data_IF_204671988508
#
_entry.id   IF_204671988508
#
_cell.length_a   1.000
_cell.length_b   1.000
_cell.length_c   1.000
_cell.angle_alpha   90.00
_cell.angle_beta   90.00
_cell.angle_gamma   90.00
#
_symmetry.space_group_name_H-M   'P 1'
#
loop_
_entity.id
_entity.type
_entity.pdbx_description
1 polymer ?
#
# COMPACT_ATOMS: atom_id res chain seq x y z
N UNK A 1 1.08 17.94 31.47
CA UNK A 1 2.09 19.04 31.49
C UNK A 1 2.65 18.97 29.92
N UNK A 2 2.58 19.99 29.11
CA UNK A 2 3.21 20.05 27.54
C UNK A 2 4.66 19.87 27.67
N UNK A 3 5.53 18.91 26.49
CA UNK A 3 6.70 19.41 26.47
C UNK A 3 7.40 20.24 25.72
N UNK A 4 7.85 21.00 25.47
CA UNK A 4 8.80 22.16 24.80
C UNK A 4 10.62 21.26 24.31
N UNK A 5 10.78 21.36 23.06
CA UNK A 5 11.70 21.09 21.83
C UNK A 5 11.72 21.96 21.39
N UNK A 6 13.48 22.65 21.31
CA UNK A 6 13.39 23.60 20.68
C UNK A 6 14.58 23.25 19.37
N UNK A 7 14.88 23.64 18.23
CA UNK A 7 15.89 23.71 17.39
C UNK A 7 16.10 25.12 17.36
N UNK A 8 17.61 25.27 18.39
CA UNK A 8 18.13 26.69 17.98
C UNK A 8 18.35 27.07 16.59
N UNK A 9 19.31 26.13 16.02
CA UNK A 9 20.09 26.36 14.61
C UNK A 9 18.71 26.90 13.83
N UNK A 10 17.86 26.33 13.52
CA UNK A 10 16.62 26.20 12.71
C UNK A 10 15.01 27.87 13.69
N UNK A 11 15.63 27.76 14.44
CA UNK A 11 14.76 28.77 15.41
C UNK A 11 13.16 28.14 15.46
N UNK A 12 12.96 26.34 15.49
CA UNK A 12 12.02 25.88 15.16
C UNK A 12 11.75 25.75 16.99
N UNK A 13 10.24 25.56 16.93
CA UNK A 13 10.14 25.90 18.41
C UNK A 13 9.06 24.86 18.43
N UNK A 14 8.60 23.45 19.18
CA UNK A 14 7.63 22.43 19.31
C UNK A 14 7.54 21.90 20.65
N UNK A 15 6.17 22.27 20.49
CA UNK A 15 5.34 22.13 22.26
C UNK A 15 4.38 20.98 21.97
N UNK A 16 4.34 20.08 22.64
CA UNK A 16 3.76 18.89 22.33
C UNK A 16 3.09 18.14 23.26
N UNK A 17 1.58 18.26 23.67
CA UNK A 17 1.00 18.06 24.72
C UNK A 17 1.17 16.07 25.39
N UNK A 18 1.00 16.21 26.49
CA UNK A 18 0.63 14.40 26.78
C UNK A 18 -0.06 13.34 26.55
N UNK A 19 -1.25 14.23 25.78
CA UNK A 19 -2.19 13.61 25.33
C UNK A 19 -2.78 14.47 23.90
N UNK A 20 -3.70 14.18 23.05
CA UNK A 20 -3.92 14.47 21.96
C UNK A 20 -5.46 13.88 21.54
N UNK A 21 -5.79 14.74 20.68
CA UNK A 21 -7.25 14.14 20.27
C UNK A 21 -7.24 13.64 18.43
N UNK A 22 -7.26 12.46 18.66
CA UNK A 22 -7.40 11.98 17.27
C UNK A 22 -8.36 12.05 16.45
N UNK A 23 -8.68 13.07 15.32
CA UNK A 23 -9.39 13.77 14.38
C UNK A 23 -10.55 13.13 14.21
N UNK A 24 -10.30 11.65 13.31
CA UNK A 24 -11.23 10.63 13.12
C UNK A 24 -12.44 10.08 14.08
N UNK A 25 -11.55 10.11 15.12
CA UNK A 25 -12.37 9.01 16.27
C UNK A 25 -12.86 9.99 17.48
N UNK A 26 -12.27 10.92 17.40
CA UNK A 26 -12.80 11.79 18.56
C UNK A 26 -12.15 11.33 20.01
N UNK A 27 -11.27 9.99 19.85
CA UNK A 27 -10.89 10.14 21.18
C UNK A 27 -9.64 10.19 21.52
N UNK A 28 -9.12 10.45 23.19
CA UNK A 28 -8.30 11.61 23.63
C UNK A 28 -6.95 9.89 23.96
N UNK A 29 -5.84 10.13 22.88
CA UNK A 29 -4.78 9.02 23.12
C UNK A 29 -3.40 10.20 23.94
N UNK A 30 -2.81 9.12 24.36
CA UNK A 30 -1.78 9.67 24.75
C UNK A 30 -0.29 9.33 23.94
N UNK A 31 0.44 10.45 23.56
CA UNK A 31 1.11 10.57 23.17
C UNK A 31 2.09 9.67 23.25
N UNK A 32 2.38 9.03 22.16
CA UNK A 32 3.33 7.30 22.40
C UNK A 32 4.71 7.89 22.94
N UNK A 33 6.19 7.07 23.52
CA UNK A 33 7.09 7.24 23.79
C UNK A 33 8.14 7.31 22.33
N UNK A 34 7.64 6.69 21.42
CA UNK A 34 8.58 6.58 20.14
C UNK A 34 8.48 7.77 19.49
N UNK A 35 6.98 8.63 19.73
CA UNK A 35 7.03 9.56 19.11
C UNK A 35 8.01 10.55 19.22
N UNK A 36 8.10 10.87 21.02
CA UNK A 36 9.11 11.67 21.79
C UNK A 36 10.64 11.67 21.91
N UNK A 37 10.68 10.38 21.24
CA UNK A 37 12.60 10.01 21.21
C UNK A 37 12.39 10.50 19.74
N UNK A 38 11.71 10.04 18.53
CA UNK A 38 11.79 10.77 17.52
C UNK A 38 12.43 12.23 17.50
N UNK A 39 11.33 13.45 17.62
CA UNK A 39 11.19 14.38 18.35
C UNK A 39 12.43 14.60 18.83
N UNK A 40 13.06 13.96 20.22
CA UNK A 40 14.01 14.14 20.82
C UNK A 40 15.57 14.16 20.12
N UNK A 41 15.57 13.04 19.36
CA UNK A 41 16.61 12.59 18.20
C UNK A 41 16.73 14.07 17.72
N UNK A 42 15.40 14.66 17.07
CA UNK A 42 15.68 15.41 15.89
C UNK A 42 16.02 17.11 16.12
N UNK A 43 15.22 17.38 17.24
CA UNK A 43 15.79 18.71 17.82
C UNK A 43 17.66 18.29 18.05
N UNK A 44 18.03 17.26 19.02
CA UNK A 44 19.28 17.11 18.88
C UNK A 44 20.52 17.50 17.87
N UNK A 45 19.64 16.84 16.31
CA UNK A 45 20.44 16.87 15.36
C UNK A 45 20.39 17.90 14.40
N UNK A 46 19.44 19.41 15.03
CA UNK A 46 18.91 20.59 14.43
C UNK A 46 18.56 19.76 13.02
N UNK A 47 17.32 18.69 12.98
CA UNK A 47 16.29 18.59 11.82
C UNK A 47 15.45 18.55 12.14
N UNK A 48 15.02 19.15 13.18
CA UNK A 48 12.97 19.47 13.89
C UNK A 48 12.59 20.08 12.82
N UNK A 49 12.68 20.91 12.14
CA UNK A 49 12.09 21.35 10.66
C UNK A 49 11.25 20.90 10.00
N UNK A 50 12.54 19.24 9.47
CA UNK A 50 12.45 18.33 8.33
C UNK A 50 11.21 17.42 9.10
N UNK A 51 11.57 16.76 10.18
CA UNK A 51 10.34 15.87 10.77
C UNK A 51 9.34 16.49 10.42
N UNK A 52 9.20 18.20 10.98
CA UNK A 52 7.97 18.64 10.92
C UNK A 52 7.01 18.43 9.76
N UNK A 53 7.90 18.86 8.48
CA UNK A 53 7.61 19.08 7.01
C UNK A 53 7.34 17.76 6.63
N UNK A 54 7.98 16.69 6.87
CA UNK A 54 7.67 15.62 6.22
C UNK A 54 6.51 14.58 6.92
N UNK A 55 6.57 14.95 8.32
CA UNK A 55 5.49 14.32 8.87
C UNK A 55 3.94 15.25 8.39
N UNK A 56 4.24 16.43 8.14
CA UNK A 56 2.83 17.20 7.40
C UNK A 56 2.44 16.58 6.05
N UNK A 57 3.85 16.58 5.12
CA UNK A 57 3.28 15.93 4.17
C UNK A 57 2.77 14.62 3.75
N UNK A 58 3.43 13.53 4.72
CA UNK A 58 3.08 12.28 4.67
C UNK A 58 1.49 12.52 5.04
N UNK A 59 1.03 13.13 6.25
CA UNK A 59 -0.76 13.02 6.72
C UNK A 59 -0.77 13.92 5.09
N UNK A 60 -1.07 14.58 4.52
CA UNK A 60 -1.56 15.45 3.36
C UNK A 60 -1.67 14.28 2.23
N UNK A 61 -0.18 13.35 2.11
CA UNK A 61 -0.30 12.74 0.83
C UNK A 61 -0.81 11.56 1.25
N UNK A 62 -1.11 10.85 2.76
CA UNK A 62 -1.24 9.66 2.94
C UNK A 62 -2.81 9.52 2.82
N UNK A 63 -3.65 10.84 3.05
CA UNK A 63 -5.25 10.79 2.59
C UNK A 63 -5.44 10.57 1.50
N UNK A 64 -4.64 10.87 0.40
CA UNK A 64 -4.68 10.10 -0.86
C UNK A 64 -4.10 8.80 -1.42
N UNK A 65 -3.35 8.32 -0.63
CA UNK A 65 -3.28 6.54 -1.23
C UNK A 65 -4.39 5.96 0.18
N UNK A 66 -4.81 5.22 -0.98
CA UNK A 66 -5.90 4.65 -0.23
C UNK A 66 -5.21 3.39 1.44
N UNK A 67 -5.53 3.33 2.42
CA UNK A 67 -5.13 2.99 3.42
C UNK A 67 -4.92 1.27 2.81
N UNK A 68 -3.16 1.02 2.57
CA UNK A 68 -3.41 -0.27 2.65
C UNK A 68 -4.03 -0.69 3.56
N UNK A 69 -4.93 -1.48 3.56
CA UNK A 69 -5.30 -2.33 4.09
C UNK A 69 -4.76 -3.38 4.30
N UNK A 70 -4.06 -3.99 5.30
CA UNK A 70 -3.23 -4.89 5.16
C UNK A 70 -3.76 -6.53 5.29
N UNK A 71 -4.85 -6.42 4.48
CA UNK A 71 -5.49 -7.36 3.80
C UNK A 71 -5.29 -7.96 1.98
N UNK A 72 -4.79 -6.12 1.84
CA UNK A 72 -4.72 -6.66 -0.05
C UNK A 72 -4.31 -7.30 -0.84
N UNK A 73 -2.57 -7.00 0.17
CA UNK A 73 -1.53 -8.09 -0.18
C UNK A 73 -1.67 -10.21 0.06
N UNK A 74 -2.77 -9.80 0.68
CA UNK A 74 -3.14 -10.93 1.13
C UNK A 74 -4.21 -11.37 -0.20
N UNK A 75 -4.77 -10.84 -0.42
CA UNK A 75 -5.75 -11.14 -1.71
C UNK A 75 -4.76 -11.26 -3.06
N UNK A 76 -4.71 -10.43 -3.12
CA UNK A 76 -2.93 -10.40 -4.35
C UNK A 76 -2.05 -11.21 -3.94
N UNK A 77 -1.76 -12.40 -3.22
CA UNK A 77 -0.73 -13.40 -3.11
C UNK A 77 -1.81 -14.55 -3.64
N UNK A 78 -3.04 -14.12 -2.92
CA UNK A 78 -3.76 -15.68 -3.05
C UNK A 78 -4.55 -15.92 -4.69
N UNK A 79 -4.47 -14.60 -4.95
CA UNK A 79 -4.54 -14.31 -6.51
C UNK A 79 -3.86 -14.59 -7.49
N UNK A 80 -2.52 -14.73 -7.26
CA UNK A 80 -1.30 -15.10 -7.96
C UNK A 80 -0.78 -16.66 -7.47
N UNK A 81 -1.45 -17.16 -6.71
CA UNK A 81 -1.11 -18.40 -6.55
C UNK A 81 -2.28 -19.32 -6.84
N UNK A 82 -4.02 -19.08 -6.83
CA UNK A 82 -4.43 -19.29 -8.34
C UNK A 82 -4.05 -19.06 -9.43
N UNK A 83 -3.48 -17.99 -9.97
CA UNK A 83 -3.16 -17.96 -10.80
C UNK A 83 -1.88 -19.04 -11.18
N UNK A 84 -1.05 -19.41 -10.61
CA UNK A 84 -0.22 -20.44 -10.56
C UNK A 84 -0.68 -21.56 -10.78
N UNK A 85 -1.41 -21.81 -10.30
CA UNK A 85 -2.65 -23.43 -9.94
C UNK A 85 -2.80 -23.31 -11.32
N UNK A 86 -3.95 -22.63 -11.86
CA UNK A 86 -4.39 -22.46 -13.38
C UNK A 86 -3.12 -22.69 -14.78
N UNK A 87 -2.03 -22.05 -14.72
CA UNK A 87 -1.15 -21.72 -15.24
C UNK A 87 -0.30 -23.59 -15.40
N UNK A 88 -0.05 -24.79 -14.20
CA UNK A 88 0.18 -25.11 -13.79
C UNK A 88 -0.24 -26.42 -14.57
N UNK A 89 -2.20 -26.52 -14.28
CA UNK A 89 -3.48 -27.12 -14.71
C UNK A 89 -3.36 -27.48 -16.88
N UNK A 90 -2.73 -26.51 -17.08
CA UNK A 90 -2.90 -26.51 -18.28
C UNK A 90 -1.91 -26.74 -19.22
N UNK A 91 -0.50 -27.13 -18.71
CA UNK A 91 0.43 -28.08 -19.19
C UNK A 91 0.74 -29.62 -19.37
N UNK A 92 -0.26 -30.12 -19.50
CA UNK A 92 -0.88 -32.05 -19.69
C UNK A 92 -1.12 -32.11 -21.21
N UNK A 93 -0.56 -31.72 -21.70
CA UNK A 93 -0.93 -32.01 -23.53
C UNK A 93 0.54 -33.22 -23.30
N UNK A 94 -0.19 -34.32 -23.09
CA UNK A 94 0.67 -35.69 -23.35
C UNK A 94 0.51 -35.58 -24.80
N UNK A 95 1.68 -35.41 -25.99
CA UNK A 95 1.73 -35.80 -26.38
C UNK A 95 2.02 -37.77 -26.29
N UNK A 96 0.65 -38.10 -26.78
CA UNK A 96 0.86 -39.68 -27.46
C UNK A 96 -0.11 -39.66 -28.40
N UNK A 97 0.68 -40.37 -29.30
CA UNK A 97 -0.03 -40.34 -30.80
C UNK A 97 -1.44 -41.64 -30.58
N UNK A 98 -1.95 -41.16 -32.17
CA UNK A 98 -2.63 -42.06 -32.93
C UNK A 98 -4.58 -42.39 -32.59
N UNK A 99 -4.76 -41.93 -34.00
CA UNK A 99 -6.17 -42.47 -34.41
C UNK A 99 -7.51 -42.10 -33.99
N UNK A 100 -8.54 -41.50 -35.17
CA UNK A 100 -9.46 -41.62 -35.49
C UNK A 100 -10.69 -40.97 -35.23
N UNK A 101 -11.40 -40.33 -36.54
CA UNK A 101 -12.62 -39.98 -36.57
C UNK A 101 -13.01 -38.62 -35.66
N UNK A 102 -13.30 -37.48 -36.58
CA UNK A 102 -14.21 -36.59 -36.60
C UNK A 102 -15.09 -36.09 -35.18
N UNK A 103 -14.98 -34.74 -34.95
CA UNK A 103 -15.87 -33.20 -35.08
C UNK A 103 -14.82 -32.28 -35.11
N UNK A 104 -14.90 -31.70 -36.34
CA UNK A 104 -14.19 -29.67 -35.87
C UNK A 104 -15.63 -29.36 -34.76
N UNK A 105 -15.10 -28.49 -33.87
CA UNK A 105 -15.82 -27.87 -32.57
C UNK A 105 -14.46 -26.62 -33.26
N UNK A 106 -14.64 -25.17 -33.55
CA UNK A 106 -13.93 -24.50 -34.24
C UNK A 106 -13.55 -23.99 -32.62
N UNK A 107 -12.52 -24.13 -31.83
CA UNK A 107 -12.14 -23.18 -30.99
C UNK A 107 -11.89 -22.06 -31.75
N UNK A 108 -13.11 -21.39 -30.87
CA UNK A 108 -12.86 -19.81 -31.43
C UNK A 108 -12.22 -19.14 -30.35
N UNK A 109 -10.72 -18.72 -31.24
CA UNK A 109 -9.63 -17.98 -30.47
C UNK A 109 -10.48 -16.26 -29.90
N UNK A 110 -10.24 -16.52 -28.21
CA UNK A 110 -10.52 -15.29 -27.81
C UNK A 110 -9.82 -14.33 -28.29
N UNK A 111 -9.98 -13.45 -28.71
CA UNK A 111 -9.36 -12.99 -29.63
C UNK A 111 -8.26 -11.75 -28.33
N UNK A 112 -7.58 -11.89 -27.69
CA UNK A 112 -6.63 -11.54 -26.94
C UNK A 112 -6.58 -9.72 -26.87
N UNK A 113 -6.60 -9.80 -28.19
CA UNK A 113 -7.01 -7.69 -28.07
C UNK A 113 -8.25 -7.18 -27.65
N UNK A 114 -9.32 -8.26 -27.83
CA UNK A 114 -10.47 -7.50 -27.12
C UNK A 114 -10.41 -7.79 -25.53
N UNK A 115 -9.72 -8.40 -25.28
CA UNK A 115 -9.46 -8.60 -23.69
C UNK A 115 -8.70 -7.00 -23.17
N UNK A 116 -7.67 -7.00 -24.18
CA UNK A 116 -6.80 -5.73 -23.65
C UNK A 116 -7.80 -4.35 -23.69
N UNK A 117 -8.53 -4.25 -24.82
CA UNK A 117 -9.53 -3.16 -24.84
C UNK A 117 -10.34 -2.99 -23.38
N UNK A 118 -10.94 -4.11 -23.23
CA UNK A 118 -11.82 -3.95 -21.95
C UNK A 118 -10.67 -3.56 -20.95
N UNK A 119 -10.16 -4.39 -20.62
CA UNK A 119 -8.69 -3.65 -19.67
C UNK A 119 -8.90 -2.34 -19.52
N UNK A 120 -8.48 -1.84 -20.43
CA UNK A 120 -7.99 -0.60 -20.89
C UNK A 120 -9.30 0.47 -20.45
N UNK A 121 -10.68 0.27 -20.76
CA UNK A 121 -11.60 0.64 -20.53
C UNK A 121 -12.23 1.21 -18.91
N UNK A 122 -11.49 0.18 -18.21
CA UNK A 122 -11.83 0.23 -16.87
C UNK A 122 -10.86 0.44 -15.53
N UNK A 123 -9.66 1.19 -16.30
CA UNK A 123 -8.11 1.16 -16.19
C UNK A 123 -7.89 2.87 -16.07
N UNK A 124 -9.25 3.68 -16.64
CA UNK A 124 -9.23 5.35 -16.58
C UNK A 124 -8.78 6.16 -15.18
#
# INVERSE_FOLDING_TARGET
>A
MSKNYIDYTNKTVLSIPDHFIHVKTGETQQVSRSVENQIRYHTNNNTLSHLIFSALSDYVNSSHKPTEIHGSNDVLSELLEIKKMLRQGNFNSKVTQQNSSNHFIQEKDLDIKELEDVLEAFGG
#
